data_IF_559370403662
#
_entry.id   IF_559370403662
#
_cell.length_a   1.000
_cell.length_b   1.000
_cell.length_c   1.000
_cell.angle_alpha   90.00
_cell.angle_beta   90.00
_cell.angle_gamma   90.00
#
_symmetry.space_group_name_H-M   'P 1'
#
loop_
_entity.id
_entity.type
_entity.pdbx_description
1 polymer ?
#
# COMPACT_ATOMS: atom_id res chain seq x y z
N UNK A 1 -0.18 -11.67 9.48
CA UNK A 1 -1.74 -10.29 8.99
C UNK A 1 -2.47 -10.45 9.68
N UNK A 2 -2.94 -9.88 10.60
CA UNK A 2 -4.52 -9.68 11.22
C UNK A 2 -5.20 -8.64 10.71
N UNK A 3 -6.65 -9.37 10.00
CA UNK A 3 -7.76 -8.12 9.71
C UNK A 3 -8.29 -7.64 10.42
N UNK A 4 -8.75 -6.36 10.63
CA UNK A 4 -9.78 -5.80 11.08
C UNK A 4 -11.32 -6.25 10.83
N UNK A 5 -12.37 -6.50 11.89
CA UNK A 5 -13.62 -6.63 11.95
C UNK A 5 -14.98 -6.52 10.50
N UNK A 6 -14.20 -5.23 10.84
CA UNK A 6 -14.85 -4.28 9.47
C UNK A 6 -14.38 -5.00 8.15
N UNK A 7 -15.06 -4.35 7.35
CA UNK A 7 -15.00 -5.14 5.99
C UNK A 7 -14.07 -4.05 5.49
N UNK A 8 -13.32 -3.61 5.28
CA UNK A 8 -12.51 -2.20 4.72
C UNK A 8 -13.07 -2.09 2.78
N UNK A 9 -13.53 -2.93 2.07
CA UNK A 9 -14.25 -2.43 0.94
C UNK A 9 -15.18 -2.39 0.45
N UNK A 10 -16.11 -2.32 1.74
CA UNK A 10 -17.63 -1.65 1.71
C UNK A 10 -17.05 -0.02 1.24
N UNK A 11 -16.16 0.74 1.51
CA UNK A 11 -15.91 1.85 1.40
C UNK A 11 -15.02 2.06 0.23
N UNK A 12 -14.58 3.40 -0.64
CA UNK A 12 -13.48 3.47 -1.37
C UNK A 12 -12.23 3.34 -0.79
N UNK A 13 -11.12 3.51 -1.45
CA UNK A 13 -9.65 2.77 -0.82
C UNK A 13 -9.18 3.97 -0.78
N UNK A 14 -8.22 4.21 0.14
CA UNK A 14 -8.04 5.88 0.93
C UNK A 14 -6.99 6.18 0.33
N UNK A 15 -6.41 5.52 -0.41
CA UNK A 15 -5.00 6.14 -1.44
C UNK A 15 -5.60 5.45 -3.11
N UNK A 16 -4.89 6.32 -3.86
CA UNK A 16 -5.28 6.98 -5.57
C UNK A 16 -4.12 5.89 -5.97
N UNK A 17 -4.36 5.38 -7.05
CA UNK A 17 -2.87 4.98 -8.37
C UNK A 17 -2.00 5.81 -8.33
N UNK A 18 -0.65 5.73 -8.11
CA UNK A 18 0.04 7.06 -8.03
C UNK A 18 0.45 7.78 -6.68
N UNK A 19 -0.45 7.42 -5.84
CA UNK A 19 -0.27 8.14 -4.61
C UNK A 19 1.42 7.93 -4.38
N UNK A 20 2.34 8.44 -4.28
CA UNK A 20 3.06 8.64 -3.27
C UNK A 20 3.02 8.39 -1.77
N UNK A 21 3.65 7.55 -1.17
CA UNK A 21 3.58 6.55 0.22
C UNK A 21 4.48 6.73 1.23
N UNK A 22 4.46 6.54 2.50
CA UNK A 22 5.42 5.71 2.93
C UNK A 22 5.00 4.97 3.72
N UNK A 23 6.00 4.25 4.73
CA UNK A 23 5.82 2.83 5.29
C UNK A 23 6.11 3.26 6.42
N UNK A 24 4.77 2.88 7.45
CA UNK A 24 4.46 3.16 8.88
C UNK A 24 5.49 2.01 9.59
N UNK A 25 4.79 0.49 9.20
CA UNK A 25 5.44 -0.50 9.75
C UNK A 25 6.52 -1.94 9.14
N UNK A 26 6.78 -2.20 9.85
CA UNK A 26 8.16 -3.15 8.80
C UNK A 26 7.45 -4.08 8.28
N UNK A 27 7.83 -4.34 6.97
CA UNK A 27 7.02 -5.05 6.39
C UNK A 27 7.61 -6.70 5.99
N UNK A 28 7.13 -7.48 6.38
CA UNK A 28 7.89 -8.77 6.22
C UNK A 28 6.74 -9.80 5.29
N UNK A 29 7.97 -10.51 4.32
CA UNK A 29 7.16 -11.69 3.73
C UNK A 29 6.57 -12.39 4.47
N UNK A 30 4.77 -12.77 4.13
CA UNK A 30 4.51 -14.15 4.67
C UNK A 30 4.19 -15.17 3.94
N UNK A 31 4.97 -15.35 3.17
CA UNK A 31 5.21 -16.47 1.75
C UNK A 31 4.48 -15.93 0.40
N UNK A 32 3.81 -14.71 0.20
CA UNK A 32 3.27 -13.91 -0.97
C UNK A 32 4.12 -13.62 -1.78
N UNK A 33 5.22 -13.22 -1.46
CA UNK A 33 6.18 -12.87 -2.11
C UNK A 33 7.29 -13.23 -2.82
N UNK A 34 7.51 -13.85 -4.06
CA UNK A 34 8.41 -14.24 -4.89
C UNK A 34 10.09 -14.15 -4.55
N UNK A 35 10.77 -14.84 -4.48
CA UNK A 35 11.85 -15.24 -4.93
C UNK A 35 12.27 -14.33 -3.23
N UNK A 36 11.45 -14.79 -2.16
CA UNK A 36 12.21 -14.27 -0.70
C UNK A 36 11.98 -15.66 0.43
N UNK A 37 12.45 -15.72 1.30
CA UNK A 37 12.08 -16.71 2.53
C UNK A 37 11.27 -15.71 3.04
N UNK A 38 9.88 -16.94 3.51
CA UNK A 38 9.06 -16.46 4.67
C UNK A 38 9.67 -15.68 5.46
N UNK A 39 9.19 -14.50 6.28
CA UNK A 39 9.76 -13.62 7.17
C UNK A 39 10.77 -12.36 6.62
N UNK A 40 10.84 -12.55 5.47
CA UNK A 40 12.59 -11.79 4.97
C UNK A 40 11.51 -10.51 4.88
N UNK A 41 12.44 -9.47 5.17
CA UNK A 41 12.19 -8.00 5.54
C UNK A 41 11.77 -7.54 3.74
N UNK A 42 11.08 -6.88 3.59
CA UNK A 42 10.80 -6.34 2.36
C UNK A 42 10.24 -4.63 2.12
N UNK A 43 10.00 -4.11 3.36
CA UNK A 43 9.82 -2.56 3.40
C UNK A 43 10.52 -2.11 4.66
N UNK A 44 10.63 -1.34 4.89
CA UNK A 44 11.21 -0.80 6.56
C UNK A 44 10.36 0.87 6.62
N UNK A 45 10.00 0.93 7.75
CA UNK A 45 9.44 1.67 8.10
C UNK A 45 10.09 3.38 7.52
N UNK A 46 9.56 3.89 6.74
CA UNK A 46 10.75 5.55 6.06
C UNK A 46 10.62 4.90 4.53
N UNK A 47 10.23 4.13 4.43
CA UNK A 47 10.54 3.52 3.02
C UNK A 47 9.73 4.59 2.01
N UNK A 48 9.97 4.95 1.05
CA UNK A 48 8.83 5.76 0.19
C UNK A 48 8.84 5.07 -0.86
N UNK A 49 7.65 4.36 -1.72
CA UNK A 49 7.06 4.23 -2.72
C UNK A 49 5.83 4.63 -3.49
N UNK A 50 5.95 4.24 -4.70
CA UNK A 50 4.62 4.85 -5.06
C UNK A 50 3.41 3.74 -5.47
N UNK A 51 2.22 3.71 -5.29
CA UNK A 51 0.59 2.50 -5.64
C UNK A 51 0.97 2.71 -7.06
N UNK A 52 1.27 1.51 -7.61
CA UNK A 52 1.50 1.04 -8.87
C UNK A 52 -0.34 -0.11 -9.44
N UNK A 53 -0.78 -0.27 -7.99
CA UNK A 53 -2.14 -1.59 -8.32
C UNK A 53 -2.68 -1.29 -6.85
N UNK A 54 -4.39 -1.36 -6.65
CA UNK A 54 -4.98 -0.97 -5.75
C UNK A 54 -5.98 -2.84 -6.20
N UNK A 55 -5.86 -3.78 -5.46
CA UNK A 55 -6.15 -4.86 -5.19
C UNK A 55 -7.26 -5.44 -3.69
N UNK A 56 -7.58 -6.22 -3.30
CA UNK A 56 -8.52 -7.00 -2.54
C UNK A 56 -7.81 -8.24 -2.05
N UNK A 57 -7.49 -8.07 -0.38
CA UNK A 57 -7.35 -9.33 0.10
C UNK A 57 -7.94 -9.99 0.77
N UNK A 58 -8.95 -11.31 0.85
CA UNK A 58 -9.92 -12.04 0.77
C UNK A 58 -11.06 -11.39 0.89
N UNK A 59 -11.34 -10.59 -0.04
CA UNK A 59 -12.25 -9.68 0.02
C UNK A 59 -13.28 -9.06 1.15
N UNK A 60 -11.89 -8.79 1.76
CA UNK A 60 -12.21 -7.66 3.21
C UNK A 60 -11.49 -6.82 3.53
N UNK A 61 -10.36 -6.55 2.80
CA UNK A 61 -9.40 -5.46 3.01
C UNK A 61 -8.88 -4.98 1.59
N UNK A 62 -8.31 -3.70 1.14
CA UNK A 62 -7.50 -3.47 0.68
C UNK A 62 -5.84 -4.03 0.44
N UNK A 63 -5.43 -4.34 -0.44
CA UNK A 63 -3.75 -4.47 -0.91
C UNK A 63 -3.42 -3.32 -1.62
N UNK A 64 -2.62 -2.64 -1.34
CA UNK A 64 -2.07 -1.69 -2.42
C UNK A 64 -0.59 -2.22 -2.63
N UNK A 65 -0.48 -2.30 -4.16
CA UNK A 65 0.73 -2.87 -4.23
C UNK A 65 1.66 -1.34 -4.65
N UNK A 66 2.91 -1.49 -3.68
CA UNK A 66 4.00 -0.55 -3.68
C UNK A 66 5.11 -0.68 -4.53
N UNK A 67 5.22 0.36 -5.27
CA UNK A 67 7.05 0.47 -5.85
C UNK A 67 7.74 0.78 -5.73
N UNK A 68 8.96 0.07 -4.57
CA UNK A 68 10.16 1.43 -4.24
C UNK A 68 10.74 1.16 -5.33
N UNK A 69 11.43 2.35 -6.24
CA UNK A 69 11.99 2.19 -6.71
C UNK A 69 13.65 1.95 -6.25
N UNK A 70 14.04 2.42 -5.25
CA UNK A 70 15.33 2.20 -4.76
C UNK A 70 16.35 1.07 -4.57
N UNK A 71 14.63 -0.02 -4.42
CA UNK A 71 14.80 -1.84 -4.42
C UNK A 71 14.46 -2.21 -5.73
N UNK A 72 13.59 -1.33 -6.36
CA UNK A 72 13.23 -1.82 -7.63
C UNK A 72 11.92 -3.41 -6.95
N UNK A 73 11.50 -3.04 -6.28
CA UNK A 73 10.94 -4.26 -5.29
C UNK A 73 8.89 -3.66 -5.48
N UNK A 74 8.18 -4.71 -5.69
CA UNK A 74 7.05 -4.05 -5.56
C UNK A 74 5.93 -4.62 -4.54
N UNK A 75 5.65 -4.51 -3.68
CA UNK A 75 5.57 -4.81 -1.99
C UNK A 75 3.95 -4.67 -2.11
N UNK A 76 2.90 -5.82 -1.83
CA UNK A 76 1.64 -5.65 -0.94
C UNK A 76 1.95 -5.63 0.50
N UNK A 77 1.00 -4.19 0.57
CA UNK A 77 0.56 -3.65 1.94
C UNK A 77 -1.16 -2.66 2.30
N UNK A 78 -1.15 -3.29 3.67
CA UNK A 78 -2.31 -3.03 3.77
C UNK A 78 -2.88 -1.33 4.11
N UNK A 79 -3.70 -0.72 3.97
CA UNK A 79 -3.81 0.75 3.74
C UNK A 79 -3.21 1.05 5.75
N UNK A 80 -3.57 0.39 6.57
CA UNK A 80 -2.94 0.77 7.84
C UNK A 80 -1.52 0.83 8.02
N UNK A 81 -0.85 0.51 7.06
CA UNK A 81 0.63 0.36 7.08
C UNK A 81 1.46 1.41 6.23
N UNK A 82 0.30 2.34 5.63
CA UNK A 82 0.85 3.46 4.62
C UNK A 82 0.29 4.69 5.41
N UNK A 83 1.13 5.94 4.98
CA UNK A 83 0.63 7.03 4.81
C UNK A 83 1.01 7.83 3.79
N UNK A 84 0.08 8.71 3.38
CA UNK A 84 0.66 9.80 2.07
C UNK A 84 2.14 10.58 2.64
N UNK A 85 2.82 10.57 1.99
CA UNK A 85 4.52 11.13 1.85
C UNK A 85 4.30 12.43 1.32
N UNK A 86 3.29 12.69 0.22
CA UNK A 86 3.21 14.25 -0.11
C UNK A 86 1.61 14.35 -0.19
N UNK A 87 1.27 15.57 0.01
CA UNK A 87 -0.28 16.12 -0.47
C UNK A 87 -0.22 16.05 -1.44
N UNK A 88 -0.49 15.34 -2.53
CA UNK A 88 -0.69 15.95 -4.05
C UNK A 88 -2.01 16.66 -4.24
N UNK A 89 -1.56 17.80 -4.63
CA UNK A 89 -2.42 18.66 -5.47
C UNK A 89 -3.15 18.18 -6.19
N UNK A 90 -4.47 18.00 -6.46
CA UNK A 90 -5.21 17.29 -7.29
C UNK A 90 -4.32 17.68 -8.96
N UNK A 91 -4.55 16.58 -9.62
CA UNK A 91 -3.94 17.11 -10.88
C UNK A 91 -5.00 17.94 -12.30
N UNK A 92 -6.37 18.05 -11.06
CA UNK A 92 -7.29 18.77 -12.17
C UNK A 92 -8.16 18.74 -10.77
N UNK A 93 -8.07 20.39 -10.75
CA UNK A 93 -9.40 21.23 -9.88
C UNK A 93 -10.43 20.14 -9.86
N UNK A 94 -10.86 19.45 -8.90
CA UNK A 94 -12.07 19.19 -8.46
C UNK A 94 -13.51 20.05 -8.76
N UNK A 95 -13.83 20.54 -9.78
CA UNK A 95 -14.84 21.56 -9.63
C UNK A 95 -15.98 20.91 -9.24
N UNK A 96 -16.35 21.32 -8.41
CA UNK A 96 -17.84 20.51 -7.83
C UNK A 96 -18.95 21.05 -8.02
N UNK A 97 -19.44 20.81 -9.23
CA UNK A 97 -20.59 21.10 -9.70
C UNK A 97 -21.97 20.72 -8.85
#
# INVERSE_FOLDING_TARGET
MRLSEEIEIDSAPIFDLGSRVKILKKIRNDGTFPGKDKGALLAKPGDIGFIVSIGTYLQRAYIYSVHFLESNQVVGCLGRELELAEDRPPLIEQEDW
#
